data_IF_979245444946
#
_entry.id   IF_979245444946
#
_cell.length_a   1.000
_cell.length_b   1.000
_cell.length_c   1.000
_cell.angle_alpha   90.00
_cell.angle_beta   90.00
_cell.angle_gamma   90.00
#
_symmetry.space_group_name_H-M   'P 1'
#
loop_
_entity.id
_entity.type
_entity.pdbx_description
1 polymer ?
#
# COMPACT_ATOMS: atom_id res chain seq x y z
N UNK A 1 20.84 -18.19 -28.54
CA UNK A 1 19.78 -18.19 -27.62
C UNK A 1 20.03 -18.31 -25.89
N UNK A 2 21.02 -18.52 -25.73
CA UNK A 2 21.32 -19.12 -23.99
C UNK A 2 21.45 -17.70 -23.81
N UNK A 3 21.80 -16.55 -23.87
CA UNK A 3 22.05 -14.97 -23.46
C UNK A 3 20.20 -14.81 -22.98
N UNK A 4 19.13 -15.34 -23.50
CA UNK A 4 17.62 -14.45 -23.45
C UNK A 4 17.27 -15.27 -22.20
N UNK A 5 17.61 -16.69 -21.98
CA UNK A 5 17.66 -17.09 -20.62
C UNK A 5 17.62 -16.67 -19.42
N UNK A 6 18.92 -15.96 -19.60
CA UNK A 6 19.83 -15.56 -18.58
C UNK A 6 19.24 -14.06 -18.05
N UNK A 7 18.40 -13.49 -18.82
CA UNK A 7 18.24 -12.30 -18.51
C UNK A 7 16.36 -12.46 -18.14
N UNK A 8 15.95 -13.33 -18.69
CA UNK A 8 14.52 -14.16 -17.73
C UNK A 8 14.59 -14.41 -16.59
N UNK A 9 15.68 -15.10 -16.23
CA UNK A 9 16.16 -15.78 -14.90
C UNK A 9 16.65 -14.53 -13.88
N UNK A 10 17.05 -13.65 -14.27
CA UNK A 10 17.88 -12.16 -13.48
C UNK A 10 16.63 -11.48 -13.31
N UNK A 11 15.11 -11.55 -13.95
CA UNK A 11 14.30 -10.35 -13.90
C UNK A 11 13.01 -11.24 -13.27
N UNK A 12 12.84 -12.38 -12.59
CA UNK A 12 12.49 -13.03 -11.71
C UNK A 12 13.09 -13.06 -10.03
N UNK A 13 13.98 -12.50 -10.17
CA UNK A 13 14.91 -12.57 -8.95
C UNK A 13 14.82 -11.21 -7.67
N UNK A 14 14.33 -10.15 -8.77
CA UNK A 14 14.62 -8.69 -8.22
C UNK A 14 12.88 -7.79 -7.85
N UNK A 15 11.90 -9.64 -7.36
CA UNK A 15 10.63 -8.65 -6.55
C UNK A 15 10.35 -9.58 -5.44
N UNK A 16 11.08 -9.15 -4.61
CA UNK A 16 10.92 -9.34 -3.13
C UNK A 16 11.22 -8.74 -2.44
N UNK A 17 9.87 -7.75 -2.86
CA UNK A 17 9.64 -6.42 -2.10
C UNK A 17 8.97 -6.91 -0.63
N UNK A 18 9.57 -6.96 0.46
CA UNK A 18 9.30 -7.20 2.06
C UNK A 18 8.76 -6.04 2.01
N UNK A 19 7.33 -6.16 2.35
CA UNK A 19 6.12 -5.31 2.59
C UNK A 19 6.18 -5.38 4.39
N UNK A 20 6.92 -4.12 4.53
CA UNK A 20 6.93 -4.13 5.99
C UNK A 20 5.26 -3.59 6.37
N UNK A 21 5.18 -4.81 7.62
CA UNK A 21 3.49 -4.53 7.74
C UNK A 21 3.61 -3.18 8.61
N UNK A 22 2.66 -2.46 7.71
CA UNK A 22 2.67 -1.06 8.13
C UNK A 22 1.53 -0.83 9.27
N UNK A 23 2.23 -0.43 10.27
CA UNK A 23 1.41 -0.11 11.74
C UNK A 23 0.05 1.00 11.16
N UNK A 24 -1.23 0.44 11.21
CA UNK A 24 -2.09 1.78 11.01
C UNK A 24 -3.40 1.12 12.11
N UNK A 25 -4.30 2.49 12.10
CA UNK A 25 -5.89 2.47 12.60
C UNK A 25 -6.83 3.10 11.38
N UNK A 26 -7.46 2.28 11.99
CA UNK A 26 -8.74 2.84 10.98
C UNK A 26 -9.97 3.34 12.02
N UNK A 27 -10.24 5.12 11.33
CA UNK A 27 -11.45 5.91 11.92
C UNK A 27 -12.00 6.34 10.65
N UNK A 28 -13.05 6.14 11.20
CA UNK A 28 -14.10 6.91 10.20
C UNK A 28 -13.86 7.09 8.39
N UNK A 29 -13.83 5.88 8.46
CA UNK A 29 -13.26 5.07 6.77
C UNK A 29 -11.68 5.79 6.13
N UNK A 30 -11.00 6.52 6.93
CA UNK A 30 -9.59 6.94 7.01
C UNK A 30 -8.67 5.73 7.31
N UNK A 31 -7.41 5.41 6.54
CA UNK A 31 -6.38 4.76 7.08
C UNK A 31 -5.24 5.82 7.47
N UNK A 32 -5.05 5.41 8.54
CA UNK A 32 -3.58 6.30 8.98
C UNK A 32 -2.92 5.11 9.64
N UNK A 33 -1.39 5.59 9.11
CA UNK A 33 -0.11 5.40 9.56
C UNK A 33 0.02 5.34 10.68
N UNK A 34 0.54 4.58 11.42
CA UNK A 34 1.43 5.50 13.08
C UNK A 34 2.83 5.48 12.38
N UNK A 35 3.22 6.43 13.41
CA UNK A 35 4.85 6.93 13.09
C UNK A 35 4.96 7.07 14.72
N UNK A 36 6.40 7.20 15.21
CA UNK A 36 7.32 7.05 15.85
C UNK A 36 7.14 8.81 16.45
N UNK A 37 6.64 9.46 15.85
CA UNK A 37 6.41 10.78 16.72
C UNK A 37 5.27 11.19 17.96
N UNK A 38 6.06 11.27 18.68
CA UNK A 38 5.22 11.70 20.63
C UNK A 38 5.13 12.90 19.72
N UNK A 39 3.39 13.26 20.45
CA UNK A 39 2.54 14.07 20.65
C UNK A 39 2.98 14.87 22.45
N UNK A 40 3.11 16.15 22.35
CA UNK A 40 3.04 16.51 23.88
C UNK A 40 1.39 16.53 24.24
N UNK A 41 1.27 16.20 25.45
CA UNK A 41 -0.22 16.12 25.68
C UNK A 41 -0.87 17.51 25.77
N UNK A 42 -0.34 18.56 25.71
CA UNK A 42 -0.74 19.94 25.59
C UNK A 42 -1.16 20.28 24.16
N UNK A 43 -0.47 19.36 23.05
CA UNK A 43 -1.13 19.79 21.52
C UNK A 43 -2.39 18.53 21.26
N UNK A 44 -2.66 17.66 22.05
CA UNK A 44 -3.99 17.25 22.00
C UNK A 44 -5.19 17.63 22.50
N UNK A 45 -5.92 17.63 21.27
CA UNK A 45 -7.89 18.07 21.62
C UNK A 45 -8.21 16.80 21.87
N UNK A 46 -9.37 17.09 21.44
CA UNK A 46 -10.90 16.19 22.11
C UNK A 46 -10.77 14.99 21.49
N UNK A 47 -11.37 13.69 22.05
CA UNK A 47 -11.18 12.48 21.82
C UNK A 47 -12.49 12.39 20.95
N UNK A 48 -11.93 11.35 19.65
CA UNK A 48 -12.12 11.44 18.24
C UNK A 48 -13.33 9.85 18.00
N UNK A 49 -12.49 9.24 18.89
CA UNK A 49 -12.54 7.58 19.17
C UNK A 49 -12.20 7.05 19.76
N UNK A 50 -12.64 5.45 19.73
CA UNK A 50 -11.73 4.19 20.24
C UNK A 50 -11.47 3.38 19.40
N UNK A 51 -10.28 2.69 19.08
CA UNK A 51 -10.18 1.35 18.44
C UNK A 51 -11.33 0.16 19.45
N UNK A 52 -12.31 -0.43 18.41
CA UNK A 52 -13.25 -1.27 18.26
C UNK A 52 -12.70 -2.59 17.77
N UNK A 53 -11.79 -2.80 17.11
CA UNK A 53 -11.32 -3.98 16.55
C UNK A 53 -10.31 -3.97 16.08
N UNK A 54 -9.02 -5.41 17.17
CA UNK A 54 -8.05 -5.82 16.45
C UNK A 54 -7.87 -6.52 15.43
N UNK A 55 -7.77 -5.98 14.17
CA UNK A 55 -7.61 -6.96 12.45
C UNK A 55 -6.65 -6.22 11.81
N UNK A 56 -5.71 -6.81 10.80
CA UNK A 56 -5.03 -6.97 9.75
C UNK A 56 -5.98 -6.29 8.51
N UNK A 57 -7.14 -6.34 8.57
CA UNK A 57 -8.08 -6.16 7.61
C UNK A 57 -8.41 -4.68 7.53
N UNK A 58 -8.74 -3.94 6.44
CA UNK A 58 -8.90 -2.47 6.93
C UNK A 58 -10.73 -2.44 7.00
N UNK A 59 -11.02 -2.16 7.99
CA UNK A 59 -12.54 -1.57 8.54
C UNK A 59 -12.76 -0.99 9.49
N UNK A 60 -13.84 0.11 9.34
CA UNK A 60 -13.46 1.34 10.61
C UNK A 60 -13.25 0.72 11.87
N UNK A 61 -12.83 1.48 12.56
CA UNK A 61 -12.35 1.25 13.98
C UNK A 61 -11.22 -0.13 14.14
N UNK A 62 -10.47 -0.54 13.12
CA UNK A 62 -9.62 -1.42 12.93
C UNK A 62 -8.56 -0.65 13.07
N UNK A 63 -7.30 -1.94 13.79
CA UNK A 63 -5.81 -1.39 14.30
C UNK A 63 -5.17 -2.62 14.23
N UNK A 64 -4.34 -2.80 13.35
CA UNK A 64 -3.15 -4.09 13.38
C UNK A 64 -2.61 -4.06 14.81
N UNK A 65 -1.94 -2.72 15.55
CA UNK A 65 -1.07 -2.71 16.16
C UNK A 65 -1.78 -2.43 17.79
N UNK A 66 -2.85 -1.46 17.84
CA UNK A 66 -3.49 -0.94 19.30
C UNK A 66 -4.57 -1.98 19.60
N UNK A 67 -4.66 -2.43 21.04
CA UNK A 67 -5.97 -3.35 21.56
C UNK A 67 -7.21 -2.26 21.61
N UNK A 68 -8.09 -2.93 21.71
CA UNK A 68 -9.22 -2.23 21.69
C UNK A 68 -9.95 -1.41 22.44
N UNK A 69 -10.02 -0.76 22.54
CA UNK A 69 -10.36 0.66 23.84
C UNK A 69 -9.38 1.38 24.01
N UNK A 70 -8.41 1.63 22.91
CA UNK A 70 -6.99 2.86 22.37
C UNK A 70 -8.10 3.62 22.15
N UNK A 71 -8.04 4.43 22.67
CA UNK A 71 -8.36 5.98 22.38
C UNK A 71 -7.58 6.94 21.16
N UNK A 72 -8.27 7.91 20.49
CA UNK A 72 -8.05 8.49 19.70
C UNK A 72 -8.39 9.99 19.46
N UNK A 73 -7.47 11.26 19.70
CA UNK A 73 -7.73 12.06 19.34
C UNK A 73 -7.63 13.35 18.31
N UNK A 74 -7.96 14.48 18.56
CA UNK A 74 -7.52 15.34 17.30
C UNK A 74 -5.88 15.61 18.37
N UNK A 75 -4.98 16.54 16.78
CA UNK A 75 -4.51 16.95 17.65
C UNK A 75 -4.49 18.77 17.14
N UNK A 76 -4.32 19.77 17.81
CA UNK A 76 -4.75 20.82 18.03
C UNK A 76 -4.03 21.92 16.98
N UNK A 77 -4.38 22.56 15.74
CA UNK A 77 -3.97 23.06 14.85
C UNK A 77 -3.72 22.41 13.43
N UNK A 78 -4.31 20.76 13.80
CA UNK A 78 -3.90 20.08 12.72
C UNK A 78 -5.39 19.43 12.18
N UNK A 79 -5.34 19.36 10.81
CA UNK A 79 -6.76 18.71 10.41
C UNK A 79 -7.14 17.29 10.34
N UNK A 80 -8.10 16.30 10.74
CA UNK A 80 -8.13 15.00 11.08
C UNK A 80 -7.72 14.34 9.39
N UNK A 81 -7.84 15.38 8.24
CA UNK A 81 -7.81 14.46 7.00
C UNK A 81 -6.12 14.67 7.00
N UNK A 82 -5.33 15.40 7.62
CA UNK A 82 -3.80 14.78 7.78
C UNK A 82 -2.88 14.17 8.99
N UNK A 83 -3.74 14.53 10.19
CA UNK A 83 -3.01 13.40 11.11
C UNK A 83 -3.75 12.93 12.32
N UNK A 84 -4.11 12.15 13.21
CA UNK A 84 -4.28 12.03 14.25
C UNK A 84 -3.46 11.71 15.37
N UNK A 85 -3.98 11.80 16.43
CA UNK A 85 -3.06 11.70 18.08
C UNK A 85 -3.29 10.20 18.89
N UNK A 86 -3.05 8.93 18.79
CA UNK A 86 -3.13 7.40 19.63
C UNK A 86 -2.80 7.60 21.05
N UNK A 87 -3.33 7.51 22.26
CA UNK A 87 -3.17 7.37 23.60
C UNK A 87 -2.23 5.90 23.92
N UNK A 88 -1.29 5.61 23.59
CA UNK A 88 -0.38 4.88 23.55
C UNK A 88 -0.35 4.27 25.11
N UNK A 89 -0.50 5.09 26.00
CA UNK A 89 -0.16 4.87 27.33
C UNK A 89 -0.85 6.43 28.54
N UNK A 90 -1.48 5.70 29.40
CA UNK A 90 -2.04 6.97 30.18
C UNK A 90 -0.97 8.51 29.97
N UNK A 91 -1.95 9.16 28.73
CA UNK A 91 -0.76 10.40 29.34
C UNK A 91 0.10 10.63 27.74
N UNK A 92 0.54 9.51 27.41
CA UNK A 92 1.52 9.68 26.49
C UNK A 92 0.69 9.48 24.76
N UNK A 93 1.23 10.03 23.68
CA UNK A 93 0.34 10.21 22.78
C UNK A 93 1.63 9.80 21.00
N UNK A 94 1.22 9.36 20.59
CA UNK A 94 1.86 9.41 19.45
C UNK A 94 0.74 9.39 18.21
N UNK A 95 1.71 10.04 17.18
CA UNK A 95 1.38 10.81 16.07
C UNK A 95 0.59 9.69 15.15
N UNK A 96 -0.31 9.76 14.58
CA UNK A 96 -0.74 8.71 13.15
C UNK A 96 -0.86 9.76 11.69
N UNK A 97 -0.76 9.21 10.70
CA UNK A 97 -0.69 10.18 9.39
C UNK A 97 -1.49 9.42 8.84
N UNK A 98 -2.77 10.31 8.08
CA UNK A 98 -3.69 9.84 6.89
C UNK A 98 -2.90 8.86 5.48
N UNK A 99 -3.16 8.20 5.63
CA UNK A 99 -2.48 7.64 4.14
C UNK A 99 -3.36 7.37 3.37
N UNK A 100 -3.35 7.70 2.03
CA UNK A 100 -4.20 8.02 0.84
C UNK A 100 -3.98 6.46 0.36
N UNK A 101 -2.50 5.80 0.38
CA UNK A 101 -2.26 4.42 -0.31
C UNK A 101 -3.35 3.38 -0.05
N UNK A 102 -3.73 3.50 1.28
CA UNK A 102 -4.56 2.34 2.36
C UNK A 102 -6.38 2.27 1.94
N UNK A 103 -6.27 3.64 1.09
CA UNK A 103 -7.73 3.14 0.51
C UNK A 103 -8.03 2.07 -0.37
N UNK A 104 -8.14 1.04 -0.06
CA UNK A 104 -8.40 0.09 -0.91
C UNK A 104 -8.73 0.17 -2.45
N UNK A 105 -8.02 0.71 -2.79
CA UNK A 105 -8.12 0.93 -4.24
C UNK A 105 -7.07 0.35 -5.32
N UNK A 106 -7.11 -0.37 -6.41
CA UNK A 106 -6.22 -0.91 -7.35
C UNK A 106 -5.65 0.55 -7.74
N UNK A 107 -4.51 0.83 -7.66
CA UNK A 107 -3.72 2.37 -7.96
C UNK A 107 -4.26 2.01 -9.57
N UNK A 108 -4.67 3.29 -9.80
CA UNK A 108 -4.53 3.58 -11.65
C UNK A 108 -3.77 3.05 -12.20
N UNK A 109 -2.14 3.40 -11.56
CA UNK A 109 -0.95 2.93 -12.13
C UNK A 109 -0.53 1.70 -12.13
N UNK A 110 -1.15 1.00 -10.98
CA UNK A 110 -0.85 -0.61 -11.32
C UNK A 110 -1.59 -1.02 -12.23
N UNK A 111 -2.68 -0.53 -12.59
CA UNK A 111 -3.45 -1.11 -13.21
C UNK A 111 -3.06 -0.56 -15.27
N UNK A 112 -2.26 0.78 -15.12
CA UNK A 112 -1.67 1.14 -16.10
C UNK A 112 -0.72 0.09 -16.84
N UNK A 113 -0.37 -0.19 -15.88
CA UNK A 113 1.37 -1.03 -15.85
C UNK A 113 0.99 -2.66 -15.84
N UNK A 114 -0.06 -3.26 -15.55
CA UNK A 114 -0.74 -3.96 -16.07
C UNK A 114 -0.60 -4.37 -17.67
N UNK A 115 -1.66 -3.30 -17.81
CA UNK A 115 -2.34 -2.71 -19.22
C UNK A 115 -0.74 -2.69 -20.53
N UNK A 116 0.21 -2.46 -20.50
CA UNK A 116 1.06 -1.99 -20.58
C UNK A 116 2.05 -3.54 -20.79
N UNK A 117 2.19 -4.28 -19.42
CA UNK A 117 2.92 -5.42 -19.63
C UNK A 117 2.17 -6.52 -20.74
N UNK A 118 0.73 -7.01 -20.47
CA UNK A 118 -0.42 -7.31 -21.64
C UNK A 118 -0.23 -6.48 -23.52
N UNK A 119 0.16 -5.29 -23.81
CA UNK A 119 0.12 -5.07 -24.72
C UNK A 119 1.92 -5.37 -25.08
N UNK A 120 2.69 -5.28 -24.36
CA UNK A 120 4.38 -5.74 -24.84
C UNK A 120 4.15 -7.24 -25.02
N UNK A 121 3.58 -8.30 -24.43
CA UNK A 121 3.61 -9.93 -25.03
C UNK A 121 2.63 -9.96 -25.88
N UNK A 122 1.58 -9.29 -25.87
CA UNK A 122 0.87 -9.44 -27.63
C UNK A 122 1.61 -9.10 -28.58
N UNK A 123 2.52 -7.95 -28.61
CA UNK A 123 3.33 -7.60 -30.22
C UNK A 123 4.34 -8.46 -30.05
N UNK A 124 4.50 -9.05 -28.89
CA UNK A 124 5.75 -9.96 -28.89
C UNK A 124 5.20 -11.33 -29.61
N UNK A 125 4.09 -11.46 -29.33
CA UNK A 125 3.70 -12.80 -30.11
C UNK A 125 3.67 -12.74 -31.40
N UNK A 126 3.08 -11.66 -31.55
CA UNK A 126 2.44 -11.51 -33.54
C UNK A 126 3.74 -10.79 -34.15
N UNK A 127 4.71 -10.43 -33.30
CA UNK A 127 6.58 -10.49 -33.79
C UNK A 127 7.02 -11.98 -34.45
N UNK A 128 6.40 -12.98 -33.22
CA UNK A 128 6.93 -14.20 -33.90
C UNK A 128 6.17 -15.09 -34.97
N UNK A 129 4.71 -14.67 -34.64
CA UNK A 129 3.82 -15.44 -35.86
C UNK A 129 4.54 -14.76 -36.91
N UNK A 130 4.74 -13.46 -37.29
CA UNK A 130 5.04 -12.90 -38.57
C UNK A 130 6.51 -13.63 -39.23
N UNK A 131 7.46 -13.85 -38.37
CA UNK A 131 8.80 -14.17 -38.84
C UNK A 131 8.55 -15.82 -39.13
N UNK A 132 7.21 -16.28 -38.54
CA UNK A 132 7.33 -17.83 -39.24
C UNK A 132 6.59 -18.02 -40.60
N UNK A 133 5.93 -17.04 -40.73
CA UNK A 133 5.13 -17.20 -42.65
C UNK A 133 6.60 -16.77 -43.18
N UNK A 134 7.07 -15.83 -43.16
CA UNK A 134 8.60 -15.62 -44.09
C UNK A 134 9.61 -16.49 -44.19
N UNK A 135 9.69 -17.51 -43.77
CA UNK A 135 10.30 -19.32 -43.81
C UNK A 135 10.13 -19.95 -44.55
N UNK A 136 8.49 -20.23 -44.77
CA UNK A 136 7.68 -21.05 -45.39
C UNK A 136 8.12 -20.88 -47.19
N UNK A 137 7.93 -19.75 -47.68
CA UNK A 137 7.85 -19.08 -48.82
C UNK A 137 9.49 -19.56 -49.39
N UNK A 138 10.61 -19.96 -49.03
CA UNK A 138 12.00 -20.03 -49.46
C UNK A 138 12.14 -21.49 -49.84
N UNK A 139 11.27 -22.04 -50.03
CA UNK A 139 11.36 -23.73 -49.80
C UNK A 139 10.54 -24.81 -50.86
N UNK A 140 10.16 -23.58 -51.99
CA UNK A 140 9.94 -24.37 -53.24
C UNK A 140 10.68 -23.75 -54.51
#
# INVERSE_FOLDING_TARGET
MRILHSFIVLFLLGSFVASADTEFVVHDGRVYNVTTEVIAANEVGTAIGEITVESDEIQTGASNVYPVGTFLYDIQGTNRSEAIAIEVSSGEFVKATYSEANEGGFSLWTLMLGIVGILIIAVGMMSFRNQRSHVKQYKD
#
